data_IF_899312292832
#
_entry.id   IF_899312292832
#
_cell.length_a   1.000
_cell.length_b   1.000
_cell.length_c   1.000
_cell.angle_alpha   90.00
_cell.angle_beta   90.00
_cell.angle_gamma   90.00
#
_symmetry.space_group_name_H-M   'P 1'
#
loop_
_entity.id
_entity.type
_entity.pdbx_description
1 polymer ?
#
# COMPACT_ATOMS: atom_id res chain seq x y z
N UNK A 1 11.78 69.46 52.11
CA UNK A 1 11.34 68.27 52.26
C UNK A 1 10.39 67.74 51.37
N UNK A 2 10.52 67.27 50.68
CA UNK A 2 9.54 67.01 49.49
C UNK A 2 9.34 65.17 49.36
N UNK A 3 8.63 64.41 49.26
CA UNK A 3 8.15 63.30 50.13
C UNK A 3 6.89 63.17 48.38
N UNK A 4 8.64 62.74 47.17
CA UNK A 4 7.39 61.83 46.38
C UNK A 4 6.81 60.61 46.49
N UNK A 5 5.24 60.88 46.09
CA UNK A 5 4.41 59.39 46.53
C UNK A 5 5.51 58.35 45.68
N UNK A 6 5.57 57.10 46.17
CA UNK A 6 5.85 55.69 44.89
C UNK A 6 4.51 55.27 44.29
N UNK A 7 4.66 56.25 43.15
CA UNK A 7 3.32 55.35 41.87
C UNK A 7 3.52 53.98 41.86
N UNK A 8 2.62 53.26 42.43
CA UNK A 8 2.79 51.54 42.05
C UNK A 8 3.05 51.00 40.89
N UNK A 9 4.20 50.69 40.57
CA UNK A 9 4.87 50.02 39.37
C UNK A 9 3.77 48.73 38.92
N UNK A 10 2.48 48.96 38.58
CA UNK A 10 1.75 47.64 38.37
C UNK A 10 1.88 48.13 37.34
N UNK A 11 2.18 47.90 35.89
CA UNK A 11 2.09 48.17 34.38
C UNK A 11 0.67 47.69 33.92
N UNK A 12 -0.40 48.52 34.23
CA UNK A 12 -2.11 48.14 34.01
C UNK A 12 -2.19 48.26 32.16
N UNK A 13 -1.86 49.28 31.66
CA UNK A 13 -1.48 49.19 30.28
C UNK A 13 -1.81 48.38 29.67
N UNK A 14 -0.83 47.36 29.76
CA UNK A 14 -1.04 45.70 29.33
C UNK A 14 -1.47 44.92 29.90
N UNK A 15 -2.80 45.23 30.60
CA UNK A 15 -3.67 44.37 31.34
C UNK A 15 -4.71 43.89 30.44
N UNK A 16 -5.37 44.87 29.97
CA UNK A 16 -6.23 44.55 28.81
C UNK A 16 -6.31 43.84 27.63
N UNK A 17 -4.96 43.98 27.12
CA UNK A 17 -4.10 43.00 26.28
C UNK A 17 -4.37 41.80 26.12
N UNK A 18 -3.94 41.34 27.74
CA UNK A 18 -3.89 40.06 27.81
C UNK A 18 -5.13 39.17 28.24
N UNK A 19 -6.33 40.14 28.30
CA UNK A 19 -7.50 39.79 28.21
C UNK A 19 -8.59 39.87 26.47
N UNK A 20 -7.66 40.20 25.37
CA UNK A 20 -8.42 40.35 24.10
C UNK A 20 -8.51 38.93 23.74
N UNK A 21 -9.89 38.20 23.76
CA UNK A 21 -10.22 37.26 23.02
C UNK A 21 -9.94 37.40 21.68
N UNK A 22 -9.16 36.74 20.50
CA UNK A 22 -9.46 37.19 19.38
C UNK A 22 -10.02 36.80 18.80
N UNK A 23 -11.00 37.60 18.26
CA UNK A 23 -12.32 37.43 17.15
C UNK A 23 -12.57 36.69 15.99
N UNK A 24 -11.02 36.28 15.43
CA UNK A 24 -10.59 34.81 14.57
C UNK A 24 -11.43 33.64 14.91
N UNK A 25 -12.52 33.24 14.59
CA UNK A 25 -13.47 32.04 14.97
C UNK A 25 -12.48 30.49 14.75
N UNK A 26 -11.83 30.84 13.94
CA UNK A 26 -10.46 29.61 13.91
C UNK A 26 -9.45 29.21 15.00
N UNK A 27 -9.16 30.86 15.78
CA UNK A 27 -7.85 30.58 16.47
C UNK A 27 -8.02 30.11 18.05
N UNK A 28 -9.32 30.28 18.70
CA UNK A 28 -9.61 30.31 19.64
C UNK A 28 -11.14 28.48 19.64
N UNK A 29 -10.82 27.64 18.67
CA UNK A 29 -11.26 26.04 18.48
C UNK A 29 -10.45 25.31 19.43
N UNK A 30 -10.95 24.97 20.63
CA UNK A 30 -10.47 24.02 21.67
C UNK A 30 -11.48 22.69 21.28
N UNK A 31 -10.32 22.14 20.61
CA UNK A 31 -10.38 20.81 20.23
C UNK A 31 -11.49 20.77 21.53
N UNK A 32 -12.44 19.91 21.50
CA UNK A 32 -13.13 18.93 21.91
C UNK A 32 -12.63 17.27 22.50
N UNK A 33 -12.81 16.85 23.47
CA UNK A 33 -12.25 15.75 23.72
C UNK A 33 -12.92 14.14 22.65
N UNK A 34 -14.11 14.50 22.30
CA UNK A 34 -14.09 13.66 20.90
C UNK A 34 -13.63 13.86 19.78
N UNK A 35 -13.37 15.10 19.38
CA UNK A 35 -12.53 15.39 17.99
C UNK A 35 -11.16 14.73 18.53
N UNK A 36 -9.99 15.42 19.96
CA UNK A 36 -9.42 14.74 20.14
C UNK A 36 -8.46 13.37 20.13
N UNK A 37 -10.26 12.75 20.90
CA UNK A 37 -9.78 11.15 20.42
C UNK A 37 -9.70 10.58 19.19
N UNK A 38 -11.05 10.98 18.25
CA UNK A 38 -10.46 10.26 17.03
C UNK A 38 -9.99 10.97 16.39
N UNK A 39 -8.92 12.15 16.81
CA UNK A 39 -7.45 12.51 15.82
C UNK A 39 -6.57 11.40 16.13
N UNK A 40 -6.34 11.25 17.31
CA UNK A 40 -5.79 9.92 18.40
C UNK A 40 -5.84 8.91 17.60
N UNK A 41 -7.24 8.09 17.20
CA UNK A 41 -7.25 6.91 16.67
C UNK A 41 -6.85 7.58 15.50
N UNK A 42 -7.30 8.11 14.64
CA UNK A 42 -7.07 8.09 12.93
C UNK A 42 -5.51 7.86 12.95
N UNK A 43 -4.57 8.86 13.81
CA UNK A 43 -2.93 8.68 13.73
C UNK A 43 -2.73 7.16 14.18
N UNK A 44 -3.25 6.46 15.23
CA UNK A 44 -2.79 4.72 15.48
C UNK A 44 -2.90 3.70 14.17
N UNK A 45 -4.16 4.16 13.84
CA UNK A 45 -4.68 3.32 12.37
C UNK A 45 -3.54 3.26 11.33
N UNK A 46 -3.07 5.16 11.19
CA UNK A 46 -2.94 5.13 10.47
C UNK A 46 -1.07 4.74 10.77
N UNK A 47 -0.59 4.69 11.95
CA UNK A 47 0.70 4.36 12.34
C UNK A 47 0.49 2.27 11.88
N UNK A 48 -0.68 1.87 12.21
CA UNK A 48 -0.88 0.69 12.52
C UNK A 48 -0.64 0.12 10.59
N UNK A 49 -0.96 0.86 9.67
CA UNK A 49 -0.60 1.24 8.35
C UNK A 49 0.28 0.76 8.07
N UNK A 50 0.89 1.65 8.24
CA UNK A 50 2.77 1.65 8.53
C UNK A 50 3.54 0.50 8.45
N UNK A 51 3.23 -0.09 9.92
CA UNK A 51 3.84 -1.08 10.22
C UNK A 51 3.42 -2.24 9.49
N UNK A 52 2.49 -2.32 9.23
CA UNK A 52 1.73 -3.66 8.41
C UNK A 52 2.61 -3.78 7.74
N UNK A 53 2.73 -2.70 6.53
CA UNK A 53 3.00 -2.61 4.98
C UNK A 53 5.09 -2.72 5.39
N UNK A 54 6.06 -2.06 6.75
CA UNK A 54 7.18 -2.68 6.86
C UNK A 54 6.95 -3.89 7.18
N UNK A 55 6.05 -4.98 7.66
CA UNK A 55 6.52 -5.48 8.13
C UNK A 55 6.52 -6.48 6.95
N UNK A 56 5.01 -6.20 6.24
CA UNK A 56 5.21 -7.23 4.81
C UNK A 56 6.48 -7.15 3.96
N UNK A 57 6.83 -6.27 3.88
CA UNK A 57 8.28 -6.11 2.75
C UNK A 57 9.40 -6.55 4.02
N UNK A 58 9.93 -6.23 4.84
CA UNK A 58 10.63 -7.02 5.84
C UNK A 58 10.23 -8.84 5.61
N UNK A 59 9.27 -8.94 5.90
CA UNK A 59 9.07 -10.85 5.60
C UNK A 59 9.02 -10.79 3.87
N UNK A 60 8.97 -10.29 3.21
CA UNK A 60 9.55 -10.47 1.38
C UNK A 60 11.45 -10.61 1.79
N UNK A 61 11.87 -9.80 2.40
CA UNK A 61 13.49 -9.34 2.11
C UNK A 61 14.06 -10.66 3.11
N UNK A 62 13.10 -11.06 4.22
CA UNK A 62 13.86 -12.04 4.52
C UNK A 62 13.47 -13.58 3.84
N UNK A 63 12.42 -13.68 3.24
CA UNK A 63 12.45 -14.75 2.21
C UNK A 63 13.08 -14.67 1.28
N UNK A 64 13.59 -13.78 0.80
CA UNK A 64 14.81 -13.70 0.07
C UNK A 64 16.15 -13.69 0.20
N UNK A 65 16.71 -13.40 1.10
CA UNK A 65 18.27 -13.54 2.25
C UNK A 65 17.86 -15.08 2.57
N UNK A 66 16.79 -15.49 3.29
CA UNK A 66 16.75 -16.92 3.74
C UNK A 66 16.56 -18.08 2.68
N UNK A 67 16.56 -17.99 1.62
CA UNK A 67 16.26 -18.51 0.95
C UNK A 67 17.80 -19.31 -0.09
N UNK A 68 18.72 -18.16 0.31
CA UNK A 68 20.87 -18.62 0.72
C UNK A 68 20.91 -18.28 -0.93
N UNK A 69 22.17 -18.75 -1.85
CA UNK A 69 22.85 -18.76 -3.42
C UNK A 69 22.09 -19.50 -3.88
N UNK A 70 21.17 -20.62 -3.47
CA UNK A 70 20.46 -21.38 -4.42
C UNK A 70 18.82 -21.14 -4.21
N UNK A 71 18.81 -19.83 -3.76
CA UNK A 71 17.36 -18.93 -4.20
C UNK A 71 16.56 -19.86 -5.04
N UNK A 72 15.23 -20.29 -4.84
CA UNK A 72 14.50 -20.58 -5.76
C UNK A 72 14.59 -19.67 -7.01
N UNK A 73 14.12 -19.95 -8.46
CA UNK A 73 14.63 -19.02 -9.17
C UNK A 73 12.85 -18.00 -9.33
N UNK A 74 12.04 -18.55 -8.62
CA UNK A 74 10.93 -18.03 -8.39
C UNK A 74 10.12 -17.91 -6.83
N UNK A 75 9.73 -17.03 -6.60
CA UNK A 75 8.57 -16.93 -5.11
C UNK A 75 7.33 -17.60 -4.99
N UNK A 76 6.62 -17.24 -6.12
CA UNK A 76 5.39 -17.67 -6.67
C UNK A 76 5.65 -19.22 -6.67
N UNK A 77 4.73 -20.18 -6.03
CA UNK A 77 4.95 -21.36 -5.57
C UNK A 77 4.57 -22.19 -7.33
N UNK A 78 3.34 -21.67 -7.71
CA UNK A 78 3.22 -21.93 -9.26
C UNK A 78 3.96 -21.66 -10.44
N UNK A 79 4.92 -20.54 -10.39
CA UNK A 79 5.69 -20.27 -11.17
C UNK A 79 7.07 -21.10 -10.84
N UNK A 80 7.09 -22.05 -9.45
CA UNK A 80 8.15 -22.47 -9.54
C UNK A 80 7.90 -24.13 -9.95
N UNK A 81 6.64 -24.11 -9.50
CA UNK A 81 5.79 -25.56 -10.04
C UNK A 81 5.96 -25.81 -12.14
N UNK A 82 6.15 -24.73 -12.54
CA UNK A 82 5.88 -24.86 -14.25
C UNK A 82 7.34 -24.84 -14.45
N UNK A 83 8.58 -24.44 -13.44
CA UNK A 83 9.95 -24.21 -13.59
C UNK A 83 10.30 -25.61 -13.56
N UNK A 84 9.92 -26.43 -13.08
CA UNK A 84 10.78 -27.76 -12.24
C UNK A 84 10.19 -28.48 -13.14
N UNK A 85 9.25 -28.30 -14.46
CA UNK A 85 8.71 -29.30 -15.53
C UNK A 85 8.92 -28.88 -16.40
N UNK A 86 9.17 -27.53 -16.64
CA UNK A 86 10.13 -27.11 -17.78
C UNK A 86 11.55 -28.05 -17.45
N UNK A 87 12.04 -27.62 -16.25
CA UNK A 87 13.50 -28.73 -16.20
C UNK A 87 13.32 -29.83 -16.61
N UNK A 88 12.62 -30.52 -16.19
CA UNK A 88 12.56 -31.99 -16.54
C UNK A 88 11.96 -32.52 -17.77
N UNK A 89 11.71 -31.68 -18.87
CA UNK A 89 11.02 -31.35 -20.17
C UNK A 89 12.59 -31.68 -20.99
N UNK A 90 12.17 -32.12 -22.43
CA UNK A 90 13.33 -31.83 -23.18
C UNK A 90 13.44 -30.75 -24.21
N UNK A 91 13.89 -29.37 -23.35
CA UNK A 91 14.13 -28.22 -23.54
C UNK A 91 15.81 -28.26 -23.90
N UNK A 92 15.80 -27.62 -25.15
CA UNK A 92 17.27 -26.98 -25.45
C UNK A 92 17.71 -25.79 -24.06
N UNK A 93 19.20 -25.90 -23.77
CA UNK A 93 19.16 -24.47 -22.78
C UNK A 93 18.88 -22.90 -23.25
N UNK A 94 18.70 -22.94 -24.83
CA UNK A 94 18.42 -21.69 -25.45
C UNK A 94 16.95 -21.48 -24.70
N UNK A 95 16.31 -22.76 -25.31
CA UNK A 95 14.68 -22.68 -25.25
C UNK A 95 14.04 -22.09 -23.59
N UNK A 96 14.77 -23.11 -22.52
CA UNK A 96 14.83 -22.89 -21.34
C UNK A 96 15.30 -21.59 -20.39
N UNK A 97 15.80 -20.67 -21.42
CA UNK A 97 16.43 -19.59 -21.16
C UNK A 97 15.08 -18.45 -21.12
N UNK A 98 14.52 -18.77 -22.71
CA UNK A 98 13.01 -18.00 -23.12
C UNK A 98 12.38 -18.18 -22.15
N UNK A 99 11.73 -19.98 -21.49
CA UNK A 99 10.63 -20.21 -20.78
C UNK A 99 10.65 -19.70 -19.36
N UNK A 100 12.13 -19.57 -18.57
CA UNK A 100 12.80 -18.68 -17.23
C UNK A 100 12.24 -17.60 -17.47
N UNK A 101 12.60 -16.99 -18.58
CA UNK A 101 12.66 -15.26 -18.94
C UNK A 101 10.88 -14.85 -18.83
N UNK A 102 9.94 -15.22 -19.83
CA UNK A 102 8.07 -15.67 -19.53
C UNK A 102 7.74 -15.86 -18.45
N UNK A 103 8.32 -16.99 -17.27
CA UNK A 103 7.99 -17.20 -16.30
C UNK A 103 8.46 -16.35 -15.26
N UNK A 104 9.60 -15.32 -15.01
CA UNK A 104 10.15 -14.12 -14.40
C UNK A 104 8.65 -12.65 -15.18
N UNK A 105 8.74 -12.77 -16.22
CA UNK A 105 7.09 -11.87 -16.64
C UNK A 105 6.20 -12.40 -15.78
N UNK A 106 6.03 -13.45 -15.94
CA UNK A 106 4.34 -13.95 -15.47
C UNK A 106 4.61 -13.83 -13.85
N UNK A 107 5.40 -14.42 -13.10
CA UNK A 107 5.56 -13.91 -11.61
C UNK A 107 5.16 -12.14 -11.51
N UNK A 108 6.01 -11.95 -11.92
CA UNK A 108 6.05 -10.33 -12.04
C UNK A 108 4.66 -9.94 -12.02
N UNK A 109 3.96 -10.20 -13.22
CA UNK A 109 2.22 -9.72 -13.61
C UNK A 109 1.37 -10.11 -12.32
N UNK A 110 1.82 -11.53 -11.79
CA UNK A 110 0.97 -12.06 -10.71
C UNK A 110 0.86 -11.23 -9.46
N UNK A 111 2.41 -10.90 -9.03
CA UNK A 111 2.32 -9.50 -8.01
C UNK A 111 1.95 -8.21 -7.97
N UNK A 112 1.82 -7.88 -9.24
CA UNK A 112 1.39 -6.89 -9.76
C UNK A 112 -0.17 -7.01 -9.86
N UNK A 113 -0.53 -7.57 -9.88
CA UNK A 113 -2.18 -8.55 -10.02
C UNK A 113 -2.51 -8.15 -8.69
N UNK A 114 -2.05 -8.89 -7.49
CA UNK A 114 -2.20 -9.24 -6.56
C UNK A 114 -1.88 -7.47 -5.36
N UNK A 115 -1.31 -7.33 -5.49
CA UNK A 115 -1.34 -5.44 -5.58
C UNK A 115 -1.93 -4.97 -5.85
N UNK A 116 -2.57 -4.87 -6.73
CA UNK A 116 -3.77 -4.30 -7.84
C UNK A 116 -4.97 -4.48 -6.63
N UNK A 117 -5.25 -6.32 -6.69
CA UNK A 117 -7.04 -6.47 -5.62
C UNK A 117 -6.95 -5.84 -4.32
N UNK A 118 -5.18 -5.77 -3.96
CA UNK A 118 -5.40 -5.23 -2.58
C UNK A 118 -5.67 -3.69 -2.02
N UNK A 119 -4.94 -2.90 -3.41
CA UNK A 119 -5.20 -1.74 -3.71
C UNK A 119 -7.30 -1.44 -3.85
N UNK A 120 -7.44 -1.88 -4.76
CA UNK A 120 -8.88 -1.99 -4.89
C UNK A 120 -9.88 -2.36 -3.26
N UNK A 121 -9.20 -3.62 -3.09
CA UNK A 121 -10.28 -3.64 -1.74
C UNK A 121 -9.78 -2.66 -0.58
N UNK A 122 -9.16 -1.79 -0.30
CA UNK A 122 -8.88 -0.85 0.12
C UNK A 122 -9.64 0.11 0.41
N UNK A 123 -9.60 0.62 -0.67
CA UNK A 123 -10.76 1.86 -1.80
C UNK A 123 -11.53 1.25 -1.61
N UNK A 124 -12.43 0.18 -1.81
CA UNK A 124 -13.93 0.34 -1.61
C UNK A 124 -14.08 -0.11 -0.02
N UNK A 125 -13.26 -0.35 0.94
CA UNK A 125 -13.25 -0.17 2.68
C UNK A 125 -13.36 1.37 3.10
N UNK A 126 -12.73 2.50 2.24
CA UNK A 126 -12.18 3.52 2.54
C UNK A 126 -13.99 4.40 2.36
N UNK A 127 -14.58 4.49 1.26
CA UNK A 127 -15.28 4.79 0.14
C UNK A 127 -17.14 4.05 0.59
N UNK A 128 -16.72 3.35 1.79
CA UNK A 128 -17.83 2.26 1.78
C UNK A 128 -18.93 3.11 2.60
N UNK A 129 -18.75 4.48 3.25
CA UNK A 129 -19.42 5.11 4.31
C UNK A 129 -20.08 6.34 3.70
N UNK A 130 -19.59 6.63 2.45
CA UNK A 130 -19.80 7.91 1.72
C UNK A 130 -20.69 7.77 0.43
N UNK A 131 -21.81 8.76 0.67
CA UNK A 131 -22.73 8.52 -0.43
C UNK A 131 -22.69 9.22 -1.67
N UNK A 132 -21.56 9.28 -2.34
CA UNK A 132 -21.14 9.82 -3.77
C UNK A 132 -21.89 9.19 -4.63
N UNK A 133 -22.19 9.73 -5.62
CA UNK A 133 -22.56 9.41 -7.22
C UNK A 133 -21.51 9.05 -7.93
N UNK A 134 -20.68 10.44 -7.63
CA UNK A 134 -19.14 10.14 -8.70
C UNK A 134 -18.29 8.65 -8.13
N UNK A 135 -18.66 8.22 -7.04
CA UNK A 135 -17.69 6.63 -6.99
C UNK A 135 -18.29 5.90 -8.23
N UNK A 136 -19.59 5.53 -8.25
CA UNK A 136 -19.44 4.10 -9.60
C UNK A 136 -18.80 4.05 -10.65
N UNK A 137 -18.64 5.30 -11.63
CA UNK A 137 -17.88 5.53 -12.46
C UNK A 137 -16.39 4.61 -12.37
N UNK A 138 -15.54 5.52 -11.03
CA UNK A 138 -14.00 4.91 -10.31
C UNK A 138 -14.37 3.81 -9.91
N UNK A 139 -15.20 3.14 -9.35
CA UNK A 139 -14.51 1.58 -9.20
C UNK A 139 -15.05 1.39 -10.00
N UNK A 140 -15.72 1.18 -11.33
CA UNK A 140 -16.11 0.75 -12.51
C UNK A 140 -14.52 0.38 -13.10
N UNK A 141 -14.46 1.65 -13.59
CA UNK A 141 -13.12 1.99 -13.91
C UNK A 141 -11.83 1.10 -13.57
N UNK A 142 -11.59 0.72 -11.93
CA UNK A 142 -10.44 -0.05 -11.41
C UNK A 142 -11.27 -0.85 -11.99
N UNK A 143 -12.05 -1.63 -11.17
CA UNK A 143 -12.61 -3.02 -11.52
C UNK A 143 -12.17 -3.87 -12.82
N UNK A 144 -12.48 -2.73 -13.60
CA UNK A 144 -11.78 -2.91 -15.36
C UNK A 144 -10.66 -3.30 -15.76
N UNK A 145 -9.79 -2.67 -15.25
CA UNK A 145 -9.33 -2.67 -15.19
C UNK A 145 -8.06 -4.00 -14.56
N UNK A 146 -8.79 -3.91 -13.61
CA UNK A 146 -8.30 -5.20 -12.98
C UNK A 146 -8.61 -6.58 -13.55
N UNK A 147 -10.07 -6.97 -14.18
CA UNK A 147 -10.44 -7.39 -15.00
C UNK A 147 -9.68 -8.05 -16.12
N UNK A 148 -9.28 -6.63 -16.99
CA UNK A 148 -7.82 -6.79 -18.20
C UNK A 148 -6.76 -7.12 -17.83
N UNK A 149 -6.18 -6.83 -16.31
CA UNK A 149 -5.09 -7.72 -15.84
C UNK A 149 -5.01 -8.80 -15.61
N UNK A 150 -6.13 -9.06 -15.05
CA UNK A 150 -6.47 -11.12 -14.70
C UNK A 150 -6.36 -11.51 -15.76
N UNK A 151 -7.12 -11.06 -17.20
CA UNK A 151 -7.52 -11.65 -18.57
C UNK A 151 -5.37 -11.53 -18.96
N UNK A 152 -4.89 -10.85 -18.71
CA UNK A 152 -3.40 -10.68 -19.23
C UNK A 152 -2.73 -11.19 -18.72
N UNK A 153 -2.74 -12.04 -16.95
CA UNK A 153 -1.95 -12.95 -16.37
C UNK A 153 -2.53 -14.33 -17.48
N UNK A 154 -3.97 -14.65 -16.95
CA UNK A 154 -4.21 -16.04 -17.64
C UNK A 154 -3.81 -16.20 -19.00
N UNK A 155 -3.97 -15.48 -19.81
CA UNK A 155 -3.53 -15.43 -21.40
C UNK A 155 -1.82 -15.42 -21.05
N UNK A 156 -1.19 -14.90 -20.34
CA UNK A 156 0.26 -15.73 -20.66
C UNK A 156 0.04 -17.21 -19.57
N UNK A 157 0.08 -17.40 -18.42
CA UNK A 157 -0.10 -18.58 -17.90
C UNK A 157 -0.52 -19.86 -19.41
N UNK A 158 -1.76 -19.45 -19.69
CA UNK A 158 -2.37 -20.52 -20.58
C UNK A 158 -1.02 -20.96 -21.71
N UNK A 159 -0.20 -19.73 -22.29
CA UNK A 159 1.04 -19.79 -23.29
C UNK A 159 1.91 -20.23 -22.68
N UNK A 160 2.25 -19.98 -21.13
CA UNK A 160 3.30 -20.79 -21.10
C UNK A 160 3.22 -22.45 -20.78
N UNK A 161 2.45 -22.95 -19.75
CA UNK A 161 1.96 -24.19 -19.58
C UNK A 161 1.32 -24.51 -20.95
N UNK A 162 1.14 -24.32 -21.94
CA UNK A 162 0.99 -24.98 -23.37
C UNK A 162 1.92 -25.17 -24.10
N UNK A 163 3.01 -24.66 -23.92
CA UNK A 163 4.85 -24.33 -24.17
C UNK A 163 5.22 -25.72 -23.66
N UNK A 164 5.06 -25.61 -21.96
CA UNK A 164 5.88 -26.54 -20.87
C UNK A 164 5.06 -27.71 -21.33
N UNK A 165 3.90 -27.88 -21.73
CA UNK A 165 3.17 -29.37 -21.47
C UNK A 165 3.13 -30.27 -22.65
N UNK A 166 3.56 -29.54 -24.34
CA UNK A 166 3.99 -29.68 -25.19
C UNK A 166 4.82 -30.53 -25.14
N UNK A 167 6.30 -30.34 -24.38
CA UNK A 167 7.45 -30.98 -24.81
C UNK A 167 7.53 -31.88 -23.71
N UNK A 168 6.98 -31.89 -22.57
CA UNK A 168 6.58 -32.89 -21.37
C UNK A 168 5.97 -34.23 -22.18
N UNK A 169 5.35 -34.16 -23.17
CA UNK A 169 4.52 -35.15 -23.88
C UNK A 169 5.09 -35.91 -25.14
N UNK A 170 6.45 -35.46 -25.27
CA UNK A 170 6.90 -36.04 -26.21
C UNK A 170 8.38 -36.62 -25.77
#
# INVERSE_FOLDING_TARGET
METNPHENAINTEDLDSYNLITNDPNENEINTHQQNVKNFENNMNALRGQHVGIKDHYDRLERLVSSGPHSQDFIEPKVQGLWRVAQSSNFTDKELASIKTELHHFESRLLKLRHLHAEHALHKEKYRDEKHKDKSNRFEDMEDQLKKQARKVEKLQEHIEKTIFKHSEL
#
